data_IF_252579028601
#
_entry.id   IF_252579028601
#
_cell.length_a   1.000
_cell.length_b   1.000
_cell.length_c   1.000
_cell.angle_alpha   90.00
_cell.angle_beta   90.00
_cell.angle_gamma   90.00
#
_symmetry.space_group_name_H-M   'P 1'
#
loop_
_entity.id
_entity.type
_entity.pdbx_description
1 polymer ?
#
# COMPACT_ATOMS: atom_id res chain seq x y z
N UNK A 1 -8.24 -10.08 15.11
CA UNK A 1 -8.05 -9.64 13.71
C UNK A 1 -6.90 -9.09 13.58
N UNK A 2 -5.90 -8.58 14.71
CA UNK A 2 -4.53 -8.26 14.40
C UNK A 2 -3.11 -9.15 14.98
N UNK A 3 -2.42 -9.28 13.96
CA UNK A 3 -1.49 -10.12 14.58
C UNK A 3 -0.58 -10.09 16.25
N UNK A 4 0.45 -8.98 16.43
CA UNK A 4 1.14 -8.65 17.17
C UNK A 4 0.71 -7.61 17.59
N UNK A 5 0.55 -6.32 17.25
CA UNK A 5 -0.09 -5.30 17.84
C UNK A 5 -0.83 -4.78 17.53
N UNK A 6 -2.15 -4.06 18.02
CA UNK A 6 -3.45 -3.80 17.50
C UNK A 6 -4.03 -2.17 18.21
N UNK A 7 -3.79 -1.31 17.60
CA UNK A 7 -4.82 -0.04 18.15
C UNK A 7 -5.92 -0.24 16.93
N UNK A 8 -6.94 -0.05 18.37
CA UNK A 8 -8.36 0.47 17.43
C UNK A 8 -9.16 1.06 18.76
N UNK A 9 -10.37 2.27 17.76
CA UNK A 9 -10.77 3.06 18.85
C UNK A 9 -9.99 4.07 19.09
N UNK A 10 -10.37 4.97 20.26
CA UNK A 10 -9.56 5.83 20.79
C UNK A 10 -8.51 5.78 21.38
N UNK A 11 -7.27 5.09 20.55
CA UNK A 11 -5.87 5.25 20.95
C UNK A 11 -5.30 6.12 20.36
N UNK A 12 -5.23 7.49 20.66
CA UNK A 12 -4.29 8.49 20.24
C UNK A 12 -3.18 8.60 21.22
N UNK A 13 -1.96 9.42 20.24
CA UNK A 13 -0.96 10.12 20.96
C UNK A 13 -0.01 8.34 21.81
N UNK A 14 -0.46 7.55 21.29
CA UNK A 14 0.58 6.30 21.70
C UNK A 14 1.83 6.21 20.78
N UNK A 15 2.96 5.91 21.66
CA UNK A 15 4.46 5.85 21.42
C UNK A 15 4.94 4.19 21.53
N UNK A 16 5.05 3.74 20.48
CA UNK A 16 5.26 2.37 20.07
C UNK A 16 6.39 1.91 20.16
N UNK A 17 7.58 1.91 20.55
CA UNK A 17 8.99 1.86 20.17
C UNK A 17 10.31 0.70 20.72
N UNK A 18 11.35 0.73 20.13
CA UNK A 18 12.23 -0.67 20.56
C UNK A 18 11.75 -2.07 21.00
N UNK A 19 10.39 -2.19 20.40
CA UNK A 19 9.80 -3.26 20.30
C UNK A 19 10.53 -4.59 19.37
N UNK A 20 10.48 -5.34 19.60
CA UNK A 20 10.45 -6.92 18.12
C UNK A 20 9.18 -7.70 18.23
N UNK A 21 8.40 -7.37 17.27
CA UNK A 21 7.25 -7.50 16.46
C UNK A 21 7.70 -8.72 15.59
N UNK A 22 7.76 -10.32 15.81
CA UNK A 22 8.18 -11.43 15.15
C UNK A 22 7.49 -12.65 15.16
N UNK A 23 6.92 -13.08 13.34
CA UNK A 23 6.27 -13.85 13.37
C UNK A 23 5.48 -14.31 14.25
N UNK A 24 4.34 -12.89 13.54
CA UNK A 24 2.63 -12.77 14.42
C UNK A 24 1.74 -12.98 13.06
N UNK A 25 0.65 -13.04 12.64
CA UNK A 25 -0.34 -13.29 11.89
C UNK A 25 -1.46 -12.36 11.88
N UNK A 26 -2.28 -11.90 11.52
CA UNK A 26 -3.44 -11.28 11.26
C UNK A 26 -4.26 -11.61 10.39
N UNK A 27 -5.80 -10.89 10.09
CA UNK A 27 -6.76 -10.84 9.25
C UNK A 27 -6.58 -9.72 8.11
N UNK A 28 -6.20 -8.33 9.36
CA UNK A 28 -6.27 -6.95 8.53
C UNK A 28 -4.65 -6.59 8.73
N UNK A 29 -3.84 -7.32 9.47
CA UNK A 29 -2.45 -6.80 9.38
C UNK A 29 -1.90 -7.95 10.75
N UNK A 30 -0.88 -7.84 10.14
CA UNK A 30 -0.02 -9.22 10.82
C UNK A 30 1.08 -8.74 11.77
N UNK A 31 2.02 -7.51 11.56
CA UNK A 31 2.47 -7.12 13.04
C UNK A 31 1.97 -6.09 13.66
N UNK A 32 1.67 -5.10 13.19
CA UNK A 32 1.32 -3.43 14.36
C UNK A 32 0.07 -3.07 13.00
N UNK A 33 -0.68 -2.91 14.02
CA UNK A 33 -1.93 -2.29 13.30
C UNK A 33 -2.16 -1.28 13.46
N UNK A 34 -2.82 -0.12 12.99
CA UNK A 34 -3.59 1.14 13.17
C UNK A 34 -5.16 1.27 12.44
N UNK A 35 -6.00 1.34 13.12
CA UNK A 35 -7.37 1.43 12.98
C UNK A 35 -7.86 0.33 12.15
N UNK A 36 -8.80 0.05 11.38
CA UNK A 36 -9.70 -0.73 10.85
C UNK A 36 -10.34 -0.27 9.59
N UNK A 37 -9.72 -1.14 8.64
CA UNK A 37 -9.71 -1.23 7.28
C UNK A 37 -11.57 -0.51 7.05
N UNK A 38 -12.60 -1.01 7.49
CA UNK A 38 -14.11 -1.67 7.22
C UNK A 38 -14.76 -0.70 8.14
N UNK A 39 -14.13 0.24 8.72
CA UNK A 39 -15.12 1.66 9.57
C UNK A 39 -16.15 2.16 8.46
N UNK A 40 -17.37 2.00 8.61
CA UNK A 40 -18.89 2.85 7.93
C UNK A 40 -19.66 2.49 8.25
N UNK A 41 -20.50 3.42 8.56
CA UNK A 41 -22.22 3.72 8.96
C UNK A 41 -23.22 4.04 7.94
N UNK A 42 -24.04 3.52 8.53
CA UNK A 42 -25.12 4.23 7.40
C UNK A 42 -25.70 5.63 7.96
N UNK A 43 -25.73 6.35 6.72
CA UNK A 43 -26.19 7.58 6.77
C UNK A 43 -27.10 7.92 5.67
N UNK A 44 -28.66 7.97 6.13
CA UNK A 44 -29.77 8.57 4.77
C UNK A 44 -29.40 7.00 3.99
N UNK A 45 -29.44 7.15 2.44
CA UNK A 45 -29.22 6.09 1.34
C UNK A 45 -27.93 5.46 1.31
N UNK A 46 -26.86 5.92 2.09
CA UNK A 46 -25.47 5.56 1.87
C UNK A 46 -24.76 5.23 3.12
N UNK A 47 -23.62 4.67 2.95
CA UNK A 47 -22.30 4.30 3.58
C UNK A 47 -21.22 5.93 3.64
N UNK A 48 -20.75 5.97 4.79
CA UNK A 48 -20.09 7.06 5.23
C UNK A 48 -19.15 6.18 5.68
N UNK A 49 -17.85 6.45 5.30
CA UNK A 49 -16.26 6.43 5.92
C UNK A 49 -16.49 7.04 7.88
N UNK A 50 -16.38 5.96 8.85
CA UNK A 50 -15.61 6.05 10.19
C UNK A 50 -14.31 6.71 9.83
N UNK A 51 -13.87 7.82 11.38
CA UNK A 51 -13.11 8.02 11.44
C UNK A 51 -12.12 6.76 12.63
N UNK A 52 -11.05 5.73 12.63
CA UNK A 52 -10.70 4.99 13.71
C UNK A 52 -10.22 6.07 15.27
N UNK A 53 -9.71 7.38 14.90
CA UNK A 53 -9.52 8.53 16.08
C UNK A 53 -8.30 7.55 16.34
N UNK A 54 -6.72 7.14 15.38
CA UNK A 54 -5.98 6.64 16.33
C UNK A 54 -4.74 7.29 15.86
N UNK A 55 -4.90 8.55 16.16
CA UNK A 55 -4.23 10.12 15.46
C UNK A 55 -2.52 9.89 16.56
N UNK A 56 -1.94 10.77 16.20
CA UNK A 56 -0.75 11.14 16.51
C UNK A 56 -0.01 9.85 17.35
N UNK A 57 0.06 8.57 16.37
CA UNK A 57 1.00 7.58 16.87
C UNK A 57 2.11 7.62 16.09
N UNK A 58 3.27 6.95 17.13
CA UNK A 58 4.64 7.08 16.27
C UNK A 58 5.00 5.60 16.96
N UNK A 59 5.37 4.97 15.80
CA UNK A 59 6.33 3.96 15.98
C UNK A 59 7.60 4.20 15.06
N UNK A 60 8.16 3.51 16.33
CA UNK A 60 9.69 3.70 16.06
C UNK A 60 10.95 3.37 16.49
N UNK A 61 11.97 3.00 16.09
CA UNK A 61 12.94 1.72 16.31
C UNK A 61 12.51 0.18 16.40
N UNK A 62 11.17 -0.16 15.74
CA UNK A 62 10.67 -1.63 16.18
C UNK A 62 11.38 -2.55 15.04
N UNK A 63 12.18 -3.32 15.87
CA UNK A 63 11.98 -4.60 14.63
C UNK A 63 10.88 -5.64 14.42
N UNK A 64 10.55 -5.28 13.12
CA UNK A 64 8.71 -6.37 12.38
C UNK A 64 9.20 -7.06 11.48
N UNK A 65 9.49 -8.13 11.76
CA UNK A 65 10.15 -9.09 11.32
C UNK A 65 8.84 -10.29 10.84
N UNK A 66 8.99 -11.29 9.62
CA UNK A 66 8.16 -11.95 9.47
C UNK A 66 6.84 -12.00 9.89
N UNK A 67 6.04 -11.06 10.09
CA UNK A 67 4.55 -11.06 9.92
C UNK A 67 3.93 -11.07 8.88
N UNK A 68 2.65 -11.49 8.82
CA UNK A 68 1.58 -11.42 7.50
C UNK A 68 0.08 -11.52 7.91
N UNK A 69 -0.71 -10.92 7.17
CA UNK A 69 -1.68 -10.93 7.10
C UNK A 69 -2.06 -12.18 5.91
N UNK A 70 -3.54 -12.03 6.11
CA UNK A 70 -4.43 -13.55 5.09
C UNK A 70 -5.46 -13.09 4.40
N UNK A 71 -5.61 -12.05 4.33
CA UNK A 71 -6.71 -11.21 3.32
C UNK A 71 -5.99 -10.20 2.26
N UNK A 72 -6.78 -10.11 1.33
CA UNK A 72 -6.17 -9.82 -0.18
C UNK A 72 -7.06 -8.49 0.04
N UNK A 73 -8.01 -8.02 0.78
CA UNK A 73 -8.52 -6.69 0.95
C UNK A 73 -7.74 -5.82 2.02
N UNK A 74 -6.30 -6.56 2.32
CA UNK A 74 -5.83 -5.92 3.25
C UNK A 74 -4.46 -4.97 2.93
N UNK A 75 -3.83 -4.42 3.85
CA UNK A 75 -2.30 -3.56 3.50
C UNK A 75 -1.85 -4.05 4.78
N UNK A 76 -0.79 -4.25 4.24
CA UNK A 76 0.42 -4.10 5.93
C UNK A 76 0.93 -5.39 6.24
N UNK A 77 1.67 -6.19 5.31
CA UNK A 77 2.19 -7.19 6.61
C UNK A 77 2.41 -7.16 7.49
N UNK A 78 3.80 -6.06 7.68
CA UNK A 78 4.51 -5.59 8.72
C UNK A 78 3.49 -4.75 9.58
N UNK A 79 3.50 -3.14 9.20
CA UNK A 79 2.68 -2.55 9.51
C UNK A 79 1.09 -2.05 8.75
N UNK A 80 0.54 -1.80 9.76
CA UNK A 80 -0.84 -1.39 8.64
C UNK A 80 -1.65 -0.13 9.37
N UNK A 81 -1.74 0.52 8.53
CA UNK A 81 -2.32 2.26 8.70
C UNK A 81 -3.61 2.16 8.38
N UNK A 82 -4.93 2.02 8.92
CA UNK A 82 -6.09 2.25 8.16
C UNK A 82 -6.51 3.39 8.58
N UNK A 83 -7.83 3.44 7.64
CA UNK A 83 -8.25 5.22 7.82
C UNK A 83 -8.26 5.72 9.62
N UNK A 84 -8.37 7.09 9.80
CA UNK A 84 -8.53 7.67 10.53
C UNK A 84 -7.09 7.54 11.73
N UNK A 85 -5.68 6.98 10.92
CA UNK A 85 -4.52 7.16 11.69
C UNK A 85 -3.73 8.81 11.82
N UNK A 86 -4.41 9.73 11.74
CA UNK A 86 -4.21 11.21 11.47
C UNK A 86 -2.53 11.49 12.25
N UNK A 87 -1.59 12.25 11.50
CA UNK A 87 -0.67 12.41 11.74
C UNK A 87 0.61 11.58 12.46
N UNK A 88 0.46 10.50 12.10
CA UNK A 88 1.20 9.04 12.40
C UNK A 88 2.55 9.19 11.83
N UNK A 89 3.52 8.56 12.77
CA UNK A 89 4.98 8.78 12.19
C UNK A 89 5.67 7.40 12.15
N UNK A 90 5.80 6.94 11.46
CA UNK A 90 6.54 5.56 11.26
C UNK A 90 8.27 5.51 10.86
N UNK A 91 8.90 5.74 11.83
CA UNK A 91 10.26 6.27 11.70
C UNK A 91 11.25 5.18 12.25
N UNK A 92 12.39 4.73 11.79
CA UNK A 92 13.23 4.40 11.86
C UNK A 92 13.31 2.94 12.24
N UNK A 93 12.71 2.18 11.64
CA UNK A 93 12.30 0.93 12.19
C UNK A 93 12.98 -0.60 10.99
N UNK A 94 12.65 -1.20 11.49
CA UNK A 94 13.45 -2.47 10.39
C UNK A 94 12.21 -3.25 10.08
N UNK A 95 12.06 -3.57 8.92
CA UNK A 95 10.98 -4.18 8.18
C UNK A 95 11.42 -4.85 7.68
N UNK A 96 11.24 -6.04 7.95
CA UNK A 96 11.81 -7.41 6.80
C UNK A 96 11.29 -8.55 6.81
N UNK A 97 11.21 -9.22 5.50
CA UNK A 97 10.30 -10.28 5.63
C UNK A 97 8.87 -10.70 5.51
N UNK A 98 8.29 -9.27 5.83
CA UNK A 98 6.80 -9.97 6.29
C UNK A 98 6.16 -10.03 4.99
N UNK A 99 4.91 -10.24 5.39
CA UNK A 99 4.06 -11.12 3.99
C UNK A 99 2.57 -10.01 4.06
N UNK A 100 1.54 -10.26 2.65
CA UNK A 100 1.03 -9.60 2.75
C UNK A 100 0.04 -10.51 1.30
N UNK A 101 -1.32 -11.18 1.83
CA UNK A 101 -2.03 -11.36 0.70
C UNK A 101 -2.57 -10.19 0.30
N UNK A 102 -2.55 -8.81 0.50
CA UNK A 102 -2.77 -7.47 0.04
C UNK A 102 -1.70 -6.73 -0.34
N UNK A 103 -1.88 -5.16 -0.58
CA UNK A 103 -0.97 -4.29 -0.72
C UNK A 103 0.07 -4.29 0.60
N UNK A 104 0.83 -3.68 -0.12
CA UNK A 104 2.04 -3.70 0.63
C UNK A 104 3.00 -4.32 1.65
N UNK A 105 3.35 -5.28 1.80
CA UNK A 105 3.96 -6.46 2.79
C UNK A 105 4.68 -5.83 3.63
N UNK A 106 5.20 -4.91 3.65
CA UNK A 106 6.62 -4.30 5.04
C UNK A 106 5.43 -3.24 5.09
N UNK A 107 4.82 -2.51 4.95
CA UNK A 107 4.37 -0.93 4.91
C UNK A 107 2.56 -0.63 4.53
N UNK A 108 2.10 -1.05 5.00
CA UNK A 108 0.57 -0.56 3.89
C UNK A 108 -0.65 0.66 4.92
N UNK A 109 -0.41 1.47 3.97
CA UNK A 109 -1.30 2.89 4.34
C UNK A 109 -2.61 2.45 3.13
N UNK A 110 -3.87 2.06 3.65
CA UNK A 110 -5.08 2.30 3.17
C UNK A 110 -6.25 2.94 3.90
N UNK A 111 -6.72 3.88 2.73
CA UNK A 111 -7.70 4.50 3.16
C UNK A 111 -7.22 5.88 3.79
N UNK A 112 -8.24 6.92 4.21
CA UNK A 112 -8.06 8.45 4.63
C UNK A 112 -7.27 8.57 5.81
N UNK A 113 -6.24 9.00 5.91
CA UNK A 113 -5.27 9.40 7.27
C UNK A 113 -4.45 10.20 6.81
N UNK A 114 -4.13 12.08 7.19
CA UNK A 114 -4.04 13.10 6.79
C UNK A 114 -2.60 13.00 7.47
N UNK A 115 -1.53 13.91 6.86
CA UNK A 115 -0.46 14.00 7.65
C UNK A 115 0.33 13.06 8.01
N UNK A 116 0.48 11.53 6.96
CA UNK A 116 0.82 10.94 7.71
C UNK A 116 2.81 10.70 7.47
N UNK A 117 3.62 10.55 7.79
CA UNK A 117 5.05 10.14 7.65
C UNK A 117 5.53 8.33 8.16
N UNK A 118 6.26 8.30 6.55
CA UNK A 118 6.94 7.22 6.73
C UNK A 118 8.46 7.63 6.58
N UNK A 119 9.07 7.48 7.33
CA UNK A 119 10.59 8.29 8.06
C UNK A 119 12.07 7.57 8.33
N UNK A 120 13.01 7.20 7.28
CA UNK A 120 14.27 6.92 8.07
C UNK A 120 14.30 5.15 8.83
N UNK A 121 13.51 4.41 7.85
CA UNK A 121 13.34 3.29 7.79
C UNK A 121 14.30 2.35 6.79
N UNK A 122 14.38 1.18 7.70
CA UNK A 122 14.77 0.13 6.54
C UNK A 122 13.67 -1.15 6.31
N UNK A 123 13.37 -1.12 4.72
CA UNK A 123 12.12 -2.10 4.30
C UNK A 123 12.52 -2.70 3.44
N UNK A 124 12.84 -4.05 3.99
CA UNK A 124 13.60 -5.00 2.40
C UNK A 124 13.26 -6.63 2.85
N UNK A 125 13.00 -6.89 2.32
CA UNK A 125 12.66 -8.29 1.54
C UNK A 125 11.13 -8.86 2.21
N UNK A 126 10.36 -7.82 1.70
CA UNK A 126 8.96 -7.81 2.02
C UNK A 126 8.29 -8.40 0.84
N UNK A 127 6.95 -9.09 0.52
CA UNK A 127 6.40 -9.90 -0.88
C UNK A 127 4.90 -9.53 -0.41
N UNK A 128 4.07 -9.09 -1.07
CA UNK A 128 2.93 -9.26 -1.22
C UNK A 128 2.57 -10.42 -2.54
N UNK A 129 1.83 -10.88 -2.28
CA UNK A 129 1.23 -12.12 -3.20
C UNK A 129 -0.05 -12.82 -3.00
N UNK A 130 -0.82 -12.74 -3.93
CA UNK A 130 -2.02 -13.87 -3.81
C UNK A 130 -2.16 -14.46 -5.15
N UNK A 131 -2.75 -15.63 -5.01
CA UNK A 131 -3.39 -16.92 -5.91
C UNK A 131 -4.29 -16.00 -6.68
N UNK A 132 -5.46 -15.48 -6.18
CA UNK A 132 -6.48 -14.79 -6.91
C UNK A 132 -6.42 -13.20 -6.94
N UNK A 133 -5.67 -12.70 -6.48
CA UNK A 133 -5.52 -11.14 -7.18
C UNK A 133 -4.64 -10.59 -7.65
N UNK A 134 -3.76 -9.68 -8.25
CA UNK A 134 -2.64 -8.89 -8.28
C UNK A 134 -2.67 -8.04 -7.40
N UNK A 135 -1.80 -8.13 -6.37
CA UNK A 135 -1.47 -7.85 -5.07
C UNK A 135 0.06 -7.27 -5.30
N UNK A 136 -0.50 -5.54 -5.09
CA UNK A 136 0.94 -4.79 -5.46
C UNK A 136 1.39 -4.04 -3.82
N UNK A 137 2.66 -3.42 -4.28
CA UNK A 137 3.53 -2.65 -3.06
C UNK A 137 3.93 -3.30 -2.22
N UNK A 138 5.31 -4.28 -2.92
CA UNK A 138 6.34 -5.11 -1.75
C UNK A 138 6.77 -4.87 -0.49
N UNK A 139 7.20 -3.23 -0.51
CA UNK A 139 7.96 -2.65 0.17
C UNK A 139 6.38 -2.34 0.90
N UNK A 140 6.39 -0.73 0.19
CA UNK A 140 4.89 0.20 0.92
C UNK A 140 3.55 0.26 -0.54
N UNK A 141 2.77 0.17 0.27
CA UNK A 141 1.45 0.63 -0.82
C UNK A 141 1.03 1.60 0.21
N UNK A 142 0.30 2.74 -0.43
CA UNK A 142 0.17 4.14 -0.45
C UNK A 142 -1.53 3.88 -1.03
N UNK A 143 -2.87 3.30 -0.70
CA UNK A 143 -4.45 3.42 -1.40
C UNK A 143 -5.30 3.89 -0.95
N UNK A 144 -5.92 4.79 -1.40
CA UNK A 144 -7.21 5.03 -1.22
C UNK A 144 -7.95 3.58 -1.04
N UNK A 145 -8.63 3.81 -0.21
CA UNK A 145 -9.47 2.73 0.06
C UNK A 145 -10.68 2.79 -1.55
N UNK A 146 -10.89 1.44 -1.72
CA UNK A 146 -11.55 1.26 -2.80
C UNK A 146 -12.90 1.80 -2.66
N UNK A 147 -13.88 2.64 -3.64
CA UNK A 147 -14.97 3.01 -3.07
C UNK A 147 -15.71 1.94 -2.80
N UNK A 148 -16.97 2.25 -1.60
CA UNK A 148 -17.63 0.78 -1.34
C UNK A 148 -18.77 1.11 -2.33
N UNK A 149 -18.64 -0.06 -2.87
CA UNK A 149 -19.66 -0.61 -4.07
C UNK A 149 -20.95 -1.00 -3.09
N UNK A 150 -21.59 0.03 -2.45
CA UNK A 150 -22.66 -0.36 -2.48
C UNK A 150 -23.58 -1.03 -3.14
N UNK A 151 -24.16 -2.23 -2.80
CA UNK A 151 -25.52 -2.40 -3.39
C UNK A 151 -26.53 -1.77 -3.82
N UNK A 152 -26.32 -0.14 -3.75
CA UNK A 152 -27.66 0.91 -3.63
C UNK A 152 -26.82 2.20 -4.47
N UNK A 153 -25.69 2.25 -5.07
CA UNK A 153 -24.95 3.03 -5.10
C UNK A 153 -23.24 3.48 -4.78
N UNK A 154 -22.51 4.54 -5.66
CA UNK A 154 -20.74 4.31 -5.51
C UNK A 154 -20.61 5.42 -4.50
N UNK A 155 -20.22 5.05 -3.10
CA UNK A 155 -19.16 5.73 -2.13
C UNK A 155 -17.77 6.04 -2.86
N UNK A 156 -17.36 7.18 -2.84
CA UNK A 156 -16.16 7.85 -3.54
C UNK A 156 -15.39 7.35 -2.27
N UNK A 157 -14.28 7.19 -2.61
CA UNK A 157 -13.48 6.81 -1.36
C UNK A 157 -12.62 8.26 -1.44
N UNK A 158 -12.49 8.75 0.14
CA UNK A 158 -12.26 10.07 0.07
C UNK A 158 -10.53 10.00 -0.42
N UNK A 159 -9.83 8.88 -0.32
CA UNK A 159 -8.30 8.73 -0.94
C UNK A 159 -7.90 8.71 0.43
N UNK A 160 -6.44 9.02 0.39
CA UNK A 160 -5.41 8.61 1.20
C UNK A 160 -4.98 9.55 2.50
N UNK A 161 -5.42 10.71 2.09
CA UNK A 161 -4.83 11.94 2.75
C UNK A 161 -3.42 12.12 2.54
N UNK A 162 -2.76 13.11 3.20
CA UNK A 162 -1.31 13.88 2.52
C UNK A 162 -0.40 12.56 3.05
N UNK A 163 0.88 12.11 2.31
CA UNK A 163 1.45 11.57 3.42
C UNK A 163 2.86 11.77 2.35
N UNK A 164 3.95 11.54 3.43
CA UNK A 164 5.14 11.91 3.29
C UNK A 164 6.23 10.00 3.39
N UNK A 165 6.66 9.98 2.20
CA UNK A 165 7.83 8.90 2.48
C UNK A 165 9.21 9.36 2.21
N UNK A 166 10.37 9.65 3.35
CA UNK A 166 11.35 10.03 3.31
C UNK A 166 12.68 9.45 3.71
N UNK A 167 13.27 9.52 3.23
CA UNK A 167 14.62 8.83 3.51
C UNK A 167 14.95 7.16 3.71
N UNK A 168 13.58 6.59 2.80
CA UNK A 168 13.94 5.27 3.56
C UNK A 168 15.28 4.74 2.50
N UNK A 169 15.59 3.25 2.82
CA UNK A 169 15.78 2.25 2.37
C UNK A 169 14.88 1.34 2.01
N UNK A 170 14.32 1.25 0.30
CA UNK A 170 13.10 0.22 0.55
C UNK A 170 14.40 -0.74 -0.85
N UNK A 171 14.04 -2.09 -0.33
CA UNK A 171 15.32 -3.06 -1.15
C UNK A 171 14.64 -4.48 -1.08
N UNK A 172 14.72 -4.94 -1.96
CA UNK A 172 14.65 -6.33 -2.45
C UNK A 172 13.30 -6.70 -1.78
N UNK A 173 11.90 -6.19 -2.13
CA UNK A 173 10.42 -6.49 -1.66
C UNK A 173 9.98 -7.04 -3.05
N UNK A 174 9.50 -7.35 -3.06
CA UNK A 174 8.13 -8.44 -3.94
C UNK A 174 7.03 -8.01 -4.43
N UNK A 175 6.67 -7.02 -5.33
CA UNK A 175 4.73 -7.38 -5.61
C UNK A 175 5.34 -8.98 -6.57
N UNK A 176 4.36 -9.53 -6.36
CA UNK A 176 4.36 -11.13 -7.27
C UNK A 176 3.79 -11.11 -8.25
N UNK A 177 2.30 -10.76 -8.23
CA UNK A 177 1.27 -10.57 -9.39
C UNK A 177 0.71 -9.01 -9.69
N UNK A 178 1.12 -8.06 -8.86
CA UNK A 178 1.05 -7.02 -8.77
C UNK A 178 2.03 -5.89 -9.64
N UNK A 179 2.11 -4.12 -9.13
CA UNK A 179 2.49 -3.74 -9.23
C UNK A 179 3.70 -2.85 -8.47
N UNK A 180 4.48 -2.14 -8.63
CA UNK A 180 4.94 -1.30 -7.34
C UNK A 180 5.79 -2.26 -6.50
N UNK A 181 6.54 -2.85 -6.90
CA UNK A 181 7.83 -3.85 -6.12
C UNK A 181 8.47 -3.25 -4.51
N UNK A 182 8.76 -2.10 -4.83
CA UNK A 182 9.27 -1.56 -4.01
C UNK A 182 8.29 -0.38 -3.13
N UNK A 183 7.57 0.59 -4.25
CA UNK A 183 6.28 1.68 -3.88
C UNK A 183 5.10 1.37 -4.56
N UNK A 184 3.97 1.33 -4.23
CA UNK A 184 2.90 1.21 -4.64
C UNK A 184 1.98 2.42 -4.36
N UNK A 185 1.83 3.05 -5.09
CA UNK A 185 0.77 4.42 -4.66
C UNK A 185 -0.54 4.71 -6.03
N UNK A 186 -1.75 4.28 -5.43
CA UNK A 186 -2.92 4.58 -5.89
C UNK A 186 -4.30 5.19 -5.20
N UNK A 187 -4.64 6.02 -6.48
CA UNK A 187 -6.40 6.47 -5.44
C UNK A 187 -6.30 7.71 -4.45
N UNK A 188 -5.45 8.41 -4.93
CA UNK A 188 -4.75 9.43 -3.41
C UNK A 188 -5.31 10.36 -3.43
N UNK A 189 -6.54 10.58 -4.31
CA UNK A 189 -7.32 12.10 -3.77
C UNK A 189 -9.14 11.18 -4.20
N UNK A 190 -9.13 9.88 -3.90
CA UNK A 190 -10.16 9.76 -4.42
C UNK A 190 -10.82 9.60 -6.41
N UNK A 191 -11.85 8.95 -6.42
CA UNK A 191 -12.44 8.75 -7.88
C UNK A 191 -13.55 10.21 -8.13
N UNK A 192 -13.82 10.85 -7.22
CA UNK A 192 -14.54 12.25 -7.24
C UNK A 192 -13.75 13.21 -7.69
N UNK A 193 -12.38 13.16 -7.06
CA UNK A 193 -12.10 14.41 -7.49
C UNK A 193 -11.48 14.57 -9.25
N UNK A 194 -11.59 13.14 -10.05
CA UNK A 194 -11.87 13.38 -11.46
C UNK A 194 -12.81 14.45 -11.90
N UNK A 195 -13.76 14.99 -11.05
CA UNK A 195 -14.73 15.95 -11.52
C UNK A 195 -13.84 17.32 -11.20
N UNK A 196 -12.94 17.39 -10.51
CA UNK A 196 -12.40 18.94 -9.67
C UNK A 196 -11.39 18.94 -10.42
N UNK A 197 -10.78 18.23 -12.01
CA UNK A 197 -9.86 18.39 -12.40
C UNK A 197 -8.58 19.79 -12.29
N UNK A 198 -9.68 20.45 -12.53
CA UNK A 198 -9.15 22.00 -12.41
C UNK A 198 -9.38 22.61 -11.45
N UNK A 199 -9.58 22.40 -10.29
CA UNK A 199 -9.62 22.91 -9.05
C UNK A 199 -8.43 21.79 -7.91
N UNK A 200 -7.34 22.50 -7.84
CA UNK A 200 -6.33 21.67 -7.12
C UNK A 200 -6.78 22.04 -5.52
N UNK A 201 -7.42 22.71 -4.70
CA UNK A 201 -7.94 23.39 -3.88
C UNK A 201 -8.24 21.60 -2.43
N UNK A 202 -8.69 20.88 -3.10
CA UNK A 202 -9.35 19.79 -2.71
C UNK A 202 -8.30 18.56 -2.45
N UNK A 203 -7.20 18.83 -3.48
CA UNK A 203 -6.12 17.64 -3.59
C UNK A 203 -5.17 17.25 -2.42
N UNK A 204 -5.03 15.97 -2.16
CA UNK A 204 -4.14 15.73 -1.17
C UNK A 204 -2.89 15.42 -2.32
N UNK A 205 -1.20 15.55 -1.24
CA UNK A 205 0.20 15.14 -2.18
C UNK A 205 0.17 13.73 -1.35
N UNK A 206 1.02 12.96 -2.08
CA UNK A 206 1.49 12.25 -1.80
C UNK A 206 3.18 12.17 -2.12
N UNK A 207 4.17 12.94 -0.81
CA UNK A 207 5.46 13.14 -1.41
C UNK A 207 6.49 11.98 -1.09
N UNK A 208 7.55 12.41 -1.97
CA UNK A 208 8.44 10.62 -2.14
C UNK A 208 9.56 11.32 -1.99
N UNK A 209 10.53 11.23 -1.15
CA UNK A 209 11.45 11.98 -1.05
C UNK A 209 13.01 11.74 -0.39
N UNK A 210 14.16 12.00 -1.15
CA UNK A 210 15.31 11.67 -0.63
C UNK A 210 15.39 9.41 -0.35
N UNK A 211 14.50 8.71 -0.92
CA UNK A 211 14.76 6.90 -0.79
C UNK A 211 15.48 6.69 -1.47
N UNK A 212 16.08 5.90 -1.01
CA UNK A 212 16.73 4.33 -1.83
C UNK A 212 15.87 3.21 -1.79
N UNK A 213 15.08 3.03 -3.10
CA UNK A 213 14.62 2.32 -4.18
C UNK A 213 15.36 1.30 -5.12
N UNK A 214 15.86 0.23 -4.32
CA UNK A 214 16.62 -0.62 -5.30
C UNK A 214 16.28 -2.08 -4.85
N UNK A 215 16.39 -2.84 -6.37
CA UNK A 215 16.54 -3.84 -6.21
C UNK A 215 15.25 -4.69 -5.99
N UNK A 216 14.20 -3.89 -6.13
CA UNK A 216 12.66 -4.69 -5.97
C UNK A 216 12.01 -5.31 -7.31
N UNK A 217 11.39 -5.82 -7.19
CA UNK A 217 10.40 -6.77 -8.36
C UNK A 217 8.89 -7.12 -8.36
N UNK A 218 8.85 -6.60 -9.78
CA UNK A 218 7.19 -6.19 -9.36
C UNK A 218 7.11 -7.58 -10.34
N UNK A 219 5.43 -8.24 -10.33
CA UNK A 219 5.39 -9.06 -12.00
C UNK A 219 4.65 -8.93 -12.28
N UNK A 220 4.21 -7.54 -12.90
CA UNK A 220 3.68 -7.10 -13.72
C UNK A 220 3.84 -5.37 -13.73
N UNK A 221 4.12 -4.83 -13.37
CA UNK A 221 5.00 -3.33 -13.41
C UNK A 221 5.32 -2.27 -12.64
N UNK A 222 6.45 -1.84 -12.53
CA UNK A 222 7.11 -0.54 -12.04
C UNK A 222 7.62 -1.46 -10.83
N UNK A 223 8.70 -2.25 -11.06
CA UNK A 223 9.30 -3.12 -10.00
C UNK A 223 10.07 -2.00 -8.89
N UNK A 224 10.05 -0.35 -9.24
CA UNK A 224 10.61 0.50 -8.18
C UNK A 224 9.52 1.26 -7.07
N UNK A 225 8.85 1.82 -8.78
CA UNK A 225 7.53 2.59 -8.29
C UNK A 225 6.50 2.42 -8.84
N UNK A 226 5.16 2.16 -8.69
CA UNK A 226 4.04 2.46 -9.59
C UNK A 226 3.28 3.16 -8.92
N UNK A 227 2.48 4.24 -9.98
CA UNK A 227 1.43 5.02 -9.42
C UNK A 227 0.04 4.84 -10.62
N UNK A 228 -0.84 4.66 -9.75
CA UNK A 228 -2.23 4.77 -10.68
C UNK A 228 -3.48 5.28 -9.86
N UNK A 229 -4.05 6.43 -10.59
CA UNK A 229 -5.20 6.97 -10.34
C UNK A 229 -4.78 7.82 -9.10
N UNK A 230 -3.95 8.61 -9.24
CA UNK A 230 -3.41 9.38 -8.58
C UNK A 230 -2.84 10.83 -9.13
N UNK A 231 -3.33 11.85 -7.96
CA UNK A 231 -3.08 13.27 -8.80
C UNK A 231 -2.08 13.59 -7.42
N UNK A 232 -1.32 14.65 -7.94
CA UNK A 232 -0.33 15.51 -7.21
C UNK A 232 0.32 14.35 -6.20
N UNK A 233 1.73 13.47 -6.79
CA UNK A 233 2.42 12.51 -6.33
C UNK A 233 3.71 13.54 -6.57
N UNK A 234 4.59 13.86 -5.68
CA UNK A 234 5.87 14.84 -6.14
C UNK A 234 6.98 13.72 -5.75
N UNK A 235 7.73 12.79 -6.45
CA UNK A 235 9.07 12.40 -6.35
C UNK A 235 10.18 13.07 -6.52
N UNK A 236 11.12 13.45 -5.70
CA UNK A 236 12.19 14.17 -5.51
C UNK A 236 13.56 13.93 -4.91
N UNK A 237 14.43 13.84 -5.67
CA UNK A 237 15.81 13.21 -4.95
C UNK A 237 15.92 11.67 -4.43
N UNK A 238 15.13 11.14 -4.94
CA UNK A 238 15.26 9.75 -5.02
C UNK A 238 16.43 8.82 -5.52
N UNK A 239 17.09 7.66 -5.08
CA UNK A 239 17.71 6.85 -5.93
C UNK A 239 16.63 5.67 -6.54
N UNK A 240 16.44 5.37 -7.50
CA UNK A 240 15.60 4.64 -8.29
C UNK A 240 16.69 3.78 -8.77
N UNK A 241 17.38 2.14 -8.89
CA UNK A 241 17.71 1.73 -9.57
C UNK A 241 17.88 0.13 -9.48
N UNK A 242 18.02 -0.68 -10.25
CA UNK A 242 18.18 -1.71 -9.98
C UNK A 242 16.78 -3.16 -9.73
N UNK A 243 15.72 -2.17 -10.24
CA UNK A 243 14.48 -2.74 -10.14
C UNK A 243 13.79 -3.30 -10.94
N UNK A 244 12.74 -4.39 -11.57
CA UNK A 244 12.49 -4.83 -12.70
C UNK A 244 11.68 -5.40 -12.44
N UNK A 245 11.05 -5.56 -13.38
CA UNK A 245 8.98 -5.85 -13.64
C UNK A 245 9.37 -6.94 -14.74
N UNK A 246 9.27 -8.03 -13.90
CA UNK A 246 9.06 -9.66 -14.96
C UNK A 246 8.17 -9.78 -15.65
N UNK A 247 6.79 -8.98 -15.91
CA UNK A 247 5.42 -9.45 -16.94
C UNK A 247 5.15 -10.75 -16.54
N UNK A 248 5.50 -11.33 -15.86
CA UNK A 248 5.17 -12.83 -15.47
C UNK A 248 3.38 -13.08 -15.20
N UNK A 249 3.32 -12.30 -14.52
CA UNK A 249 1.40 -12.61 -14.54
C UNK A 249 0.69 -11.83 -16.14
N UNK A 250 1.20 -10.75 -16.88
CA UNK A 250 0.84 -10.97 -18.07
C UNK A 250 0.86 -11.81 -18.96
N UNK A 251 2.32 -12.72 -18.87
CA UNK A 251 2.36 -13.80 -19.91
C UNK A 251 1.69 -15.07 -19.14
N UNK A 252 1.54 -15.21 -17.96
CA UNK A 252 0.57 -16.18 -17.38
C UNK A 252 -0.69 -15.77 -18.21
N UNK A 253 -1.60 -14.88 -17.88
CA UNK A 253 -2.49 -14.40 -18.51
C UNK A 253 -2.93 -15.00 -19.54
N UNK A 254 -1.88 -14.38 -20.39
CA UNK A 254 -2.01 -14.74 -22.15
C UNK A 254 -2.14 -16.43 -22.29
N UNK A 255 -0.90 -17.12 -21.54
CA UNK A 255 -0.37 -18.62 -22.07
C UNK A 255 -1.70 -18.72 -21.29
N UNK A 256 -2.44 -18.77 -20.23
CA UNK A 256 -3.82 -19.40 -20.11
C UNK A 256 -5.02 -19.08 -20.78
N UNK A 257 -4.99 -18.03 -21.79
CA UNK A 257 -6.11 -18.39 -22.73
C UNK A 257 -5.79 -19.24 -23.88
N UNK A 258 -7.19 -19.74 -24.05
CA UNK A 258 -6.82 -20.82 -24.89
C UNK A 258 -7.17 -20.40 -26.45
N UNK A 259 -7.31 -19.11 -26.84
CA UNK A 259 -7.71 -18.16 -28.13
C UNK A 259 -6.64 -17.64 -28.28
N UNK A 260 -5.42 -17.98 -27.54
CA UNK A 260 -3.91 -17.23 -27.85
C UNK A 260 -3.16 -18.59 -28.99
N UNK A 261 -3.57 -18.92 -29.97
CA UNK A 261 -2.82 -19.93 -30.60
C UNK A 261 -1.63 -20.01 -31.41
N UNK A 262 -0.76 -18.78 -31.26
CA UNK A 262 0.22 -18.02 -32.04
C UNK A 262 0.93 -17.04 -31.25
N UNK A 263 2.45 -17.73 -31.02
CA UNK A 263 3.23 -17.03 -30.57
C UNK A 263 4.07 -15.44 -30.83
N UNK A 264 3.03 -15.33 -31.70
CA UNK A 264 3.44 -13.34 -32.26
C UNK A 264 2.09 -13.03 -31.78
N UNK A 265 1.32 -13.46 -31.20
CA UNK A 265 0.23 -12.47 -30.41
C UNK A 265 0.75 -12.66 -28.74
N UNK A 266 1.09 -13.58 -28.36
CA UNK A 266 2.00 -13.56 -27.03
C UNK A 266 2.83 -12.12 -26.57
N UNK A 267 3.95 -12.47 -27.98
CA UNK A 267 5.11 -11.32 -27.82
C UNK A 267 4.14 -9.86 -28.04
N UNK A 268 3.31 -9.85 -28.81
CA UNK A 268 2.09 -8.30 -28.51
C UNK A 268 2.02 -7.78 -27.42
N UNK A 269 1.05 -8.81 -26.68
CA UNK A 269 -0.05 -8.60 -25.38
C UNK A 269 1.84 -7.75 -24.83
N UNK A 270 2.75 -9.02 -24.65
CA UNK A 270 4.13 -8.63 -23.62
C UNK A 270 4.51 -7.10 -23.91
N UNK A 271 4.75 -6.97 -25.64
CA UNK A 271 5.21 -5.13 -25.86
C UNK A 271 4.31 -4.28 -25.30
N UNK A 272 2.99 -4.75 -25.19
CA UNK A 272 2.08 -3.70 -24.94
C UNK A 272 1.77 -3.21 -23.25
N UNK A 273 2.24 -4.22 -22.49
CA UNK A 273 2.45 -4.17 -21.14
C UNK A 273 3.83 -3.28 -20.25
N UNK A 274 4.89 -3.72 -21.61
CA UNK A 274 6.30 -3.32 -21.43
C UNK A 274 6.42 -1.94 -21.41
N UNK A 275 5.71 -1.10 -22.51
CA UNK A 275 6.10 0.10 -22.95
C UNK A 275 4.99 0.95 -22.47
#
# INVERSE_FOLDING_TARGET
>A
QGGGIVLNGYTGYMNIGNNRVIANAGFYGGGIRLGHPNLSHEEGDGLVYDDAVNDNVRLYRNQVIKNGNTIADSAGGGISLYTGADNYRVQKNWVCGNFSQGGGAGIGHLGYSNNGLIEDNTIIFNGSFSQASAESGGGICIGGQPGLRAVLGYLVSPGTGTVTIDANLIRGNLAGAGDGGGIRIENVNGEDILASLGNRGPWRDVLVYNNMITNNVAGLAGGGVSIENALSVILRNNTVANNESTATTALAGVLGNPNLTEPQQVLSVVREQVD
#
